data_IF_021708919896
#
_entry.id   IF_021708919896
#
_cell.length_a   1.000
_cell.length_b   1.000
_cell.length_c   1.000
_cell.angle_alpha   90.00
_cell.angle_beta   90.00
_cell.angle_gamma   90.00
#
_symmetry.space_group_name_H-M   'P 1'
#
loop_
_entity.id
_entity.type
_entity.pdbx_description
1 polymer ?
#
# COMPACT_ATOMS: atom_id res chain seq x y z
N UNK A 1 -13.63 68.47 8.79
CA UNK A 1 -12.55 67.49 8.65
C UNK A 1 -12.82 65.86 9.57
N UNK A 2 -13.04 64.98 9.23
CA UNK A 2 -12.87 63.79 9.56
C UNK A 2 -12.05 63.20 9.19
N UNK A 3 -10.71 62.73 9.69
CA UNK A 3 -9.79 61.63 9.40
C UNK A 3 -9.66 60.58 9.43
N UNK A 4 -10.59 59.62 8.69
CA UNK A 4 -10.49 58.14 8.93
C UNK A 4 -9.39 57.70 8.73
N UNK A 5 -9.34 56.92 9.90
CA UNK A 5 -7.81 56.53 10.52
C UNK A 5 -8.12 54.61 9.62
N UNK A 6 -7.24 54.20 8.83
CA UNK A 6 -7.52 52.61 7.95
C UNK A 6 -6.35 52.41 8.55
N UNK A 7 -7.14 51.37 9.76
CA UNK A 7 -5.63 50.43 9.59
C UNK A 7 -5.90 49.11 9.21
N UNK A 8 -4.74 48.83 8.30
CA UNK A 8 -4.81 47.73 7.39
C UNK A 8 -4.01 46.69 8.33
N UNK A 9 -5.10 45.59 8.04
CA UNK A 9 -5.11 44.37 8.33
C UNK A 9 -4.21 43.54 7.79
N UNK A 10 -2.67 43.26 8.46
CA UNK A 10 -1.84 42.49 7.57
C UNK A 10 -2.03 40.91 7.79
N UNK A 11 -2.40 40.63 6.52
CA UNK A 11 -2.55 39.05 6.66
C UNK A 11 -1.35 38.34 6.77
N UNK A 12 -0.73 37.76 7.73
CA UNK A 12 0.43 36.85 7.93
C UNK A 12 -0.15 35.46 7.52
N UNK A 13 0.50 35.18 6.21
CA UNK A 13 0.74 34.16 5.25
C UNK A 13 1.69 33.24 5.82
N UNK A 14 1.44 32.52 6.82
CA UNK A 14 2.03 31.25 7.60
C UNK A 14 2.35 30.51 6.36
N UNK A 15 3.80 30.73 5.50
CA UNK A 15 4.20 29.33 4.60
C UNK A 15 4.40 28.04 5.82
N UNK A 16 3.26 27.17 6.04
CA UNK A 16 3.43 26.04 6.39
C UNK A 16 4.03 25.05 5.48
N UNK A 17 5.68 25.37 5.71
CA UNK A 17 6.21 24.03 4.55
C UNK A 17 5.98 22.84 5.15
N UNK A 18 5.17 21.76 4.04
CA UNK A 18 4.72 20.66 4.51
C UNK A 18 6.01 19.97 4.97
N UNK A 19 6.15 19.56 6.06
CA UNK A 19 6.84 18.49 6.60
C UNK A 19 6.72 17.14 5.87
N UNK A 20 7.38 16.63 5.30
CA UNK A 20 7.39 15.16 4.62
C UNK A 20 6.98 14.10 6.08
N UNK A 21 5.76 14.06 6.36
CA UNK A 21 5.25 12.94 7.47
C UNK A 21 5.38 11.76 6.91
N UNK A 22 6.07 11.11 7.25
CA UNK A 22 6.63 9.53 7.02
C UNK A 22 5.09 9.22 6.90
N UNK A 23 4.72 8.36 6.46
CA UNK A 23 2.86 8.01 5.80
C UNK A 23 3.08 6.20 5.19
N UNK A 24 2.11 5.61 5.96
CA UNK A 24 2.03 4.17 5.71
C UNK A 24 1.22 4.23 4.29
N UNK A 25 1.68 3.74 3.05
CA UNK A 25 1.41 3.72 1.75
C UNK A 25 0.76 2.25 1.64
N UNK A 26 -0.45 2.04 1.23
CA UNK A 26 -1.31 1.03 1.27
C UNK A 26 -1.58 0.87 0.06
N UNK A 27 -1.59 -0.60 -0.77
CA UNK A 27 -2.16 -0.87 -1.93
C UNK A 27 -2.77 -2.41 -1.38
N UNK A 28 -3.82 -2.14 -2.50
CA UNK A 28 -4.78 -3.70 -2.42
C UNK A 28 -5.11 -4.41 -4.21
N UNK A 29 -4.63 -5.23 -4.10
CA UNK A 29 -4.58 -6.10 -5.33
C UNK A 29 -5.06 -7.20 -5.83
N UNK A 30 -5.79 -7.29 -6.90
CA UNK A 30 -6.44 -8.83 -7.51
C UNK A 30 -6.00 -9.71 -8.52
N UNK A 31 -6.24 -10.74 -8.09
CA UNK A 31 -5.89 -11.57 -9.64
C UNK A 31 -6.56 -13.34 -9.76
N UNK A 32 -5.66 -14.46 -10.55
CA UNK A 32 -6.00 -15.23 -10.30
C UNK A 32 -4.67 -16.59 -10.24
N UNK A 33 -5.46 -17.87 -9.97
CA UNK A 33 -4.39 -18.67 -9.87
C UNK A 33 -4.17 -19.23 -11.14
N UNK A 34 -2.90 -19.59 -11.47
CA UNK A 34 -2.52 -20.00 -12.90
C UNK A 34 -1.66 -21.27 -12.88
N UNK A 35 -1.17 -21.61 -11.91
CA UNK A 35 -0.37 -22.70 -11.41
C UNK A 35 -0.71 -23.43 -10.62
N UNK A 36 -1.10 -24.74 -10.08
CA UNK A 36 -1.08 -25.13 -8.66
C UNK A 36 -0.17 -26.81 -8.64
N UNK A 37 0.63 -27.08 -7.93
CA UNK A 37 1.74 -28.22 -7.88
C UNK A 37 0.52 -29.00 -7.33
N UNK A 38 0.77 -30.57 -7.84
CA UNK A 38 0.31 -31.41 -7.62
C UNK A 38 -0.09 -31.78 -5.72
N UNK A 39 1.32 -31.51 -4.99
CA UNK A 39 1.37 -31.53 -3.59
C UNK A 39 -0.06 -30.56 -2.71
N UNK A 40 -0.33 -29.55 -3.47
CA UNK A 40 -1.45 -28.43 -3.40
C UNK A 40 -2.64 -28.36 -3.77
N UNK A 41 -2.28 -29.25 -4.95
CA UNK A 41 -3.89 -29.47 -5.91
C UNK A 41 -5.60 -29.92 -4.33
N UNK A 42 -4.76 -30.23 -3.39
CA UNK A 42 -6.37 -30.74 -2.50
C UNK A 42 -7.10 -29.41 -1.99
N UNK A 43 -6.41 -28.25 -2.06
CA UNK A 43 -6.59 -27.07 -1.62
C UNK A 43 -6.64 -25.65 -2.70
N UNK A 44 -5.77 -26.08 -3.43
CA UNK A 44 -5.84 -24.68 -4.80
C UNK A 44 -6.40 -25.45 -5.96
N UNK A 45 -6.94 -24.25 -6.70
CA UNK A 45 -7.45 -24.50 -8.54
C UNK A 45 -7.19 -23.36 -9.45
N UNK A 46 -6.93 -23.79 -10.16
CA UNK A 46 -6.52 -22.83 -11.48
C UNK A 46 -7.30 -22.25 -11.29
N UNK A 47 -7.78 -21.03 -11.75
CA UNK A 47 -8.68 -20.15 -11.80
C UNK A 47 -9.27 -19.02 -10.85
N UNK A 48 -9.47 -20.00 -9.35
CA UNK A 48 -8.93 -19.47 -8.28
C UNK A 48 -9.04 -17.37 -7.83
N UNK A 49 -9.74 -17.23 -7.43
CA UNK A 49 -9.33 -15.78 -7.23
C UNK A 49 -8.50 -15.32 -6.30
N UNK A 50 -7.01 -14.51 -6.21
CA UNK A 50 -6.39 -14.28 -5.66
C UNK A 50 -6.55 -12.42 -5.08
N UNK A 51 -6.75 -12.52 -3.99
CA UNK A 51 -7.12 -10.60 -3.67
C UNK A 51 -6.08 -10.81 -2.16
N UNK A 52 -5.95 -9.02 -2.10
CA UNK A 52 -4.85 -9.06 -0.91
C UNK A 52 -4.82 -7.42 -0.66
N UNK A 53 -3.71 -7.23 -0.09
CA UNK A 53 -2.89 -6.07 0.21
C UNK A 53 -1.59 -5.88 0.70
N UNK A 54 -1.13 -4.77 0.55
CA UNK A 54 0.68 -4.99 1.23
C UNK A 54 0.46 -3.26 1.92
N UNK A 55 1.18 -2.86 2.25
CA UNK A 55 1.60 -1.87 2.85
C UNK A 55 2.84 -1.66 3.47
N UNK A 56 3.68 -0.26 2.89
CA UNK A 56 4.87 -0.32 3.55
C UNK A 56 4.96 1.54 4.09
N UNK A 57 6.28 1.67 4.91
CA UNK A 57 6.86 2.49 5.01
C UNK A 57 7.47 3.99 3.84
N UNK A 58 6.62 4.95 3.31
CA UNK A 58 7.03 5.74 2.07
C UNK A 58 8.61 6.60 2.40
N UNK A 59 9.07 6.67 3.27
CA UNK A 59 10.06 6.92 3.84
C UNK A 59 11.79 6.03 4.15
N UNK A 60 11.11 4.71 3.47
CA UNK A 60 11.99 3.89 4.10
C UNK A 60 13.35 4.24 2.98
N UNK A 61 14.54 3.89 3.15
CA UNK A 61 16.09 4.06 2.46
C UNK A 61 16.28 3.16 1.61
N UNK A 62 16.42 3.34 0.45
CA UNK A 62 16.98 1.99 -0.40
C UNK A 62 18.21 1.93 0.19
N UNK A 63 18.82 0.47 -0.16
CA UNK A 63 20.24 -0.08 -0.25
C UNK A 63 20.17 -0.47 -1.74
N UNK A 64 20.92 0.24 -2.57
CA UNK A 64 20.66 -0.54 -4.26
C UNK A 64 19.45 0.19 -4.59
N UNK A 65 18.54 -1.21 -5.26
CA UNK A 65 17.29 -0.98 -5.56
C UNK A 65 16.46 -1.69 -4.54
N UNK A 66 17.00 -1.98 -3.04
CA UNK A 66 16.23 -2.62 -2.50
C UNK A 66 15.71 -2.01 -0.72
N UNK A 67 14.47 -1.81 -0.69
CA UNK A 67 13.96 -1.28 0.48
C UNK A 67 13.95 -2.16 1.41
N UNK A 68 14.37 -2.59 2.72
CA UNK A 68 14.77 -3.64 3.31
C UNK A 68 13.61 -3.80 4.43
N UNK A 69 13.07 -4.44 5.19
CA UNK A 69 11.95 -4.34 5.90
C UNK A 69 11.42 -3.03 5.85
N UNK A 70 10.69 -3.18 4.63
CA UNK A 70 10.20 -1.76 4.51
C UNK A 70 8.40 -1.87 4.58
N UNK A 71 7.79 -3.71 4.51
CA UNK A 71 6.93 -3.76 4.07
C UNK A 71 6.14 -3.91 5.72
N UNK A 72 5.13 -3.48 5.88
CA UNK A 72 4.98 -3.01 7.41
C UNK A 72 3.53 -3.91 7.35
N UNK A 73 3.02 -4.45 6.16
CA UNK A 73 1.86 -5.42 6.37
C UNK A 73 1.38 -6.25 4.73
N UNK A 74 1.29 -7.34 5.12
CA UNK A 74 1.14 -8.26 3.91
C UNK A 74 -0.09 -8.82 3.70
N UNK A 75 -1.24 -8.92 3.51
CA UNK A 75 -2.01 -9.79 3.52
C UNK A 75 -2.83 -10.79 1.97
N UNK A 76 -3.07 -11.83 2.19
CA UNK A 76 -3.54 -12.55 1.14
C UNK A 76 -4.71 -13.55 1.58
N UNK A 77 -5.62 -13.26 0.78
CA UNK A 77 -6.78 -14.58 0.28
C UNK A 77 -6.46 -15.32 -1.10
N UNK A 78 -6.59 -16.56 -0.85
CA UNK A 78 -6.96 -17.37 -2.62
C UNK A 78 -8.17 -17.86 -2.11
N UNK A 79 -9.26 -17.94 -2.95
CA UNK A 79 -10.45 -19.01 -3.17
C UNK A 79 -11.34 -18.33 -1.82
N UNK A 80 -11.03 -17.54 -1.15
CA UNK A 80 -12.23 -16.79 -0.30
C UNK A 80 -11.90 -17.51 1.33
N UNK A 81 -10.99 -18.80 1.50
CA UNK A 81 -11.02 -19.24 2.56
C UNK A 81 -9.44 -18.91 2.64
N UNK A 82 -8.51 -19.39 2.15
CA UNK A 82 -6.80 -19.72 2.75
C UNK A 82 -6.17 -18.23 2.46
N UNK A 83 -6.09 -17.38 3.64
CA UNK A 83 -5.97 -16.56 4.37
C UNK A 83 -4.42 -16.69 5.00
N UNK A 84 -3.13 -15.81 4.81
CA UNK A 84 -2.34 -15.60 4.75
C UNK A 84 -2.22 -14.16 5.20
N UNK A 85 -0.79 -14.17 6.14
CA UNK A 85 -0.40 -12.99 6.87
C UNK A 85 1.09 -12.71 6.56
N UNK A 86 2.03 -11.31 6.30
CA UNK A 86 3.51 -11.22 6.62
C UNK A 86 3.62 -11.41 8.07
N UNK A 87 5.01 -12.08 8.20
CA UNK A 87 5.60 -12.08 9.87
C UNK A 87 6.46 -11.15 9.70
N UNK A 88 6.29 -9.86 9.51
CA UNK A 88 6.98 -8.69 9.38
C UNK A 88 8.10 -8.27 9.15
N UNK A 89 8.57 -9.24 8.20
CA UNK A 89 9.50 -8.77 7.38
C UNK A 89 9.65 -9.24 5.51
N UNK A 90 9.10 -8.19 5.07
CA UNK A 90 9.30 -7.72 3.74
C UNK A 90 9.65 -6.60 3.52
N UNK A 91 10.58 -6.82 2.24
CA UNK A 91 11.07 -5.96 1.07
C UNK A 91 10.71 -5.81 0.17
N UNK A 92 10.88 -4.23 -0.63
CA UNK A 92 10.36 -3.84 -1.99
C UNK A 92 11.76 -4.00 -2.78
N UNK A 93 11.68 -4.53 -4.04
CA UNK A 93 12.54 -3.81 -4.98
C UNK A 93 12.17 -2.58 -5.96
N UNK A 94 12.68 -1.84 -6.02
CA UNK A 94 12.31 -1.03 -7.14
C UNK A 94 13.51 -0.48 -8.39
N UNK A 95 13.58 -1.48 -9.24
CA UNK A 95 14.05 -0.83 -10.77
C UNK A 95 13.76 -0.54 -11.58
N UNK A 96 14.51 0.95 -12.44
CA UNK A 96 14.50 1.63 -13.60
C UNK A 96 15.47 1.16 -14.06
N UNK A 97 15.70 0.62 -15.51
CA UNK A 97 16.85 0.69 -16.41
C UNK A 97 16.50 0.12 -17.58
N UNK A 98 17.00 -0.91 -17.62
CA UNK A 98 17.15 -1.81 -19.43
C UNK A 98 15.85 -2.52 -19.17
N UNK A 99 15.68 -3.34 -17.88
CA UNK A 99 14.81 -4.10 -17.51
C UNK A 99 14.23 -3.42 -16.04
N UNK A 100 12.45 -2.94 -16.20
CA UNK A 100 12.48 -2.64 -14.91
C UNK A 100 11.81 -3.79 -13.88
N UNK A 101 11.70 -3.47 -12.83
CA UNK A 101 10.71 -4.49 -12.34
C UNK A 101 10.61 -3.88 -10.70
N UNK A 102 9.41 -4.31 -10.53
CA UNK A 102 8.27 -3.75 -8.79
C UNK A 102 8.75 -5.30 -8.40
N UNK A 103 8.85 -5.85 -7.63
CA UNK A 103 9.01 -7.00 -6.15
C UNK A 103 8.52 -6.17 -4.76
N UNK A 104 7.38 -7.09 -5.00
CA UNK A 104 6.84 -7.28 -3.24
C UNK A 104 6.92 -8.46 -2.55
N UNK A 105 7.70 -8.84 -1.39
CA UNK A 105 8.11 -9.96 -1.00
C UNK A 105 8.09 -10.29 0.43
N UNK A 106 7.04 -10.89 1.19
CA UNK A 106 7.18 -10.76 2.36
C UNK A 106 7.01 -12.76 3.07
N UNK A 107 7.87 -12.87 3.85
CA UNK A 107 7.91 -14.11 4.91
C UNK A 107 6.14 -14.58 5.23
N UNK A 108 5.93 -15.94 4.78
CA UNK A 108 4.17 -15.96 5.07
C UNK A 108 3.59 -16.33 6.60
N UNK A 109 2.67 -16.32 6.98
CA UNK A 109 2.33 -17.50 7.86
C UNK A 109 0.47 -17.63 7.81
N UNK A 110 1.01 -18.82 8.02
CA UNK A 110 -1.03 -19.46 7.95
C UNK A 110 -1.11 -20.70 7.48
N UNK A 111 -1.75 -21.42 7.49
CA UNK A 111 -2.63 -22.85 7.57
C UNK A 111 -1.47 -23.27 6.79
N UNK A 112 -0.63 -24.89 6.96
CA UNK A 112 -0.21 -25.42 6.06
C UNK A 112 -1.40 -26.42 5.48
N UNK A 113 -0.97 -26.66 3.77
CA UNK A 113 -1.81 -27.64 2.92
C UNK A 113 -1.01 -29.20 3.66
N UNK A 114 -1.27 -29.88 4.35
CA UNK A 114 -1.22 -31.70 4.17
C UNK A 114 -0.02 -30.60 5.35
N UNK A 115 1.03 -31.28 5.18
CA UNK A 115 2.77 -31.35 5.63
C UNK A 115 3.17 -29.87 5.02
N UNK A 116 2.73 -29.16 4.06
CA UNK A 116 3.50 -28.30 3.37
C UNK A 116 3.10 -26.93 4.09
N UNK A 117 3.93 -26.21 5.16
CA UNK A 117 3.88 -24.21 5.48
C UNK A 117 4.14 -23.56 4.44
N UNK A 118 3.25 -22.45 4.53
CA UNK A 118 3.98 -21.51 3.26
C UNK A 118 5.10 -20.90 4.11
N UNK A 119 5.63 -20.38 3.23
CA UNK A 119 6.93 -19.76 3.56
C UNK A 119 7.35 -18.41 3.38
N UNK A 120 7.38 -18.28 1.94
CA UNK A 120 7.38 -16.58 1.05
C UNK A 120 6.56 -16.23 0.54
N UNK A 121 5.51 -15.10 0.12
CA UNK A 121 4.68 -14.38 -0.97
C UNK A 121 5.38 -13.38 -1.53
N UNK A 122 5.04 -13.44 -3.11
CA UNK A 122 5.81 -12.32 -3.63
C UNK A 122 4.84 -12.08 -5.00
N UNK A 123 4.78 -10.50 -5.18
CA UNK A 123 4.26 -10.14 -6.08
C UNK A 123 5.55 -9.58 -6.89
N UNK A 124 5.66 -10.10 -8.27
CA UNK A 124 6.68 -9.51 -9.40
C UNK A 124 6.00 -8.73 -10.58
N UNK A 125 6.18 -7.72 -10.80
CA UNK A 125 5.79 -6.89 -11.95
C UNK A 125 7.28 -6.90 -12.80
N UNK A 126 7.20 -7.03 -14.18
CA UNK A 126 8.73 -7.31 -15.08
C UNK A 126 7.71 -6.54 -15.89
N UNK A 127 8.83 -5.51 -16.44
CA UNK A 127 8.82 -5.04 -17.99
C UNK A 127 9.96 -4.87 -18.59
N UNK A 128 10.68 -5.78 -19.65
CA UNK A 128 11.71 -5.73 -20.05
C UNK A 128 12.07 -4.64 -21.44
N UNK A 129 10.97 -3.80 -21.36
CA UNK A 129 11.29 -2.61 -22.03
C UNK A 129 11.76 -1.27 -21.82
N UNK A 130 11.41 -1.37 -20.09
CA UNK A 130 12.56 -0.53 -19.30
C UNK A 130 11.65 1.03 -19.13
N UNK A 131 10.57 0.26 -19.61
CA UNK A 131 9.49 1.94 -20.10
C UNK A 131 8.04 1.54 -18.56
N UNK A 132 7.28 0.81 -18.20
CA UNK A 132 7.10 0.32 -17.22
C UNK A 132 7.15 1.37 -15.89
N UNK A 133 8.45 1.98 -15.15
CA UNK A 133 8.62 2.36 -14.19
C UNK A 133 10.08 3.87 -14.37
N UNK A 134 9.12 4.62 -13.66
CA UNK A 134 10.48 6.24 -13.70
C UNK A 134 11.05 6.52 -12.24
N UNK A 135 12.22 6.01 -12.05
CA UNK A 135 13.16 6.24 -11.28
C UNK A 135 12.57 4.87 -9.79
N UNK A 136 14.09 4.53 -9.13
CA UNK A 136 13.90 3.77 -8.13
C UNK A 136 13.42 4.14 -6.65
N UNK A 137 12.49 5.21 -6.97
CA UNK A 137 11.79 5.35 -5.43
C UNK A 137 10.66 4.18 -5.29
N UNK A 138 10.12 4.62 -4.14
CA UNK A 138 8.75 3.81 -3.95
C UNK A 138 7.65 4.57 -4.11
N UNK A 139 6.77 3.81 -4.91
CA UNK A 139 5.50 3.94 -5.63
C UNK A 139 4.71 5.05 -4.59
N UNK A 140 4.19 5.95 -4.56
CA UNK A 140 2.91 6.67 -3.98
C UNK A 140 1.92 6.59 -4.22
N UNK A 141 1.81 5.69 -5.40
CA UNK A 141 0.44 5.32 -6.69
C UNK A 141 0.41 3.95 -6.72
N UNK A 142 -0.70 3.51 -7.10
CA UNK A 142 -0.58 2.14 -7.54
C UNK A 142 0.60 1.76 -8.92
N UNK A 143 1.30 0.78 -8.90
CA UNK A 143 1.80 0.83 -10.11
C UNK A 143 0.77 0.15 -11.28
N UNK A 144 0.53 1.08 -12.49
CA UNK A 144 -0.48 0.13 -13.57
C UNK A 144 0.42 -1.33 -14.20
N UNK A 145 -0.48 -2.03 -13.42
CA UNK A 145 0.26 -3.66 -13.85
C UNK A 145 -0.57 -3.96 -15.61
N UNK A 146 -0.47 -3.03 -16.41
CA UNK A 146 -0.74 -2.76 -17.79
C UNK A 146 0.50 -2.88 -18.40
N UNK A 147 1.52 -1.86 -17.73
CA UNK A 147 2.41 -1.26 -18.48
C UNK A 147 3.89 -2.42 -17.86
N UNK A 148 3.28 -4.14 -17.05
CA UNK A 148 4.42 -4.89 -16.79
C UNK A 148 3.93 -5.98 -17.86
N UNK A 149 5.03 -6.76 -18.93
CA UNK A 149 4.92 -7.95 -19.28
C UNK A 149 4.44 -9.22 -18.64
N UNK A 150 5.38 -9.00 -17.72
CA UNK A 150 5.02 -9.83 -16.20
C UNK A 150 4.38 -9.27 -15.29
N UNK A 151 3.35 -10.78 -14.65
CA UNK A 151 2.47 -9.96 -13.59
C UNK A 151 2.24 -11.15 -12.47
N UNK A 152 3.31 -11.54 -11.81
CA UNK A 152 3.15 -12.84 -11.30
C UNK A 152 3.25 -12.74 -9.62
N UNK A 153 1.88 -13.07 -9.38
CA UNK A 153 2.19 -14.05 -7.97
C UNK A 153 2.74 -15.07 -7.61
N UNK A 154 3.58 -15.12 -6.71
CA UNK A 154 3.90 -16.54 -6.18
C UNK A 154 3.72 -16.90 -4.73
N UNK A 155 3.74 -17.83 -3.85
CA UNK A 155 3.62 -18.68 -2.85
C UNK A 155 4.36 -19.99 -2.42
N UNK A 156 5.47 -20.02 -2.36
CA UNK A 156 6.40 -20.78 -1.82
C UNK A 156 5.95 -21.57 -0.24
N UNK A 157 5.93 -22.75 -0.39
CA UNK A 157 6.40 -23.59 0.73
C UNK A 157 7.19 -24.42 0.82
N UNK A 158 7.37 -24.70 2.56
CA UNK A 158 8.49 -25.98 2.98
C UNK A 158 9.07 -26.76 2.42
N UNK A 159 7.85 -27.37 1.23
CA UNK A 159 8.09 -28.80 0.57
C UNK A 159 9.23 -28.14 -1.14
N UNK A 160 9.24 -27.17 -1.13
CA UNK A 160 9.84 -26.80 -2.62
C UNK A 160 8.73 -26.53 -3.17
N UNK A 161 7.44 -26.88 -2.79
CA UNK A 161 5.93 -26.23 -3.74
C UNK A 161 5.98 -24.90 -4.12
N UNK A 162 5.85 -24.37 -5.17
CA UNK A 162 5.38 -23.03 -5.80
C UNK A 162 4.15 -22.99 -6.10
N UNK A 163 2.67 -22.16 -5.91
CA UNK A 163 1.48 -22.17 -6.29
C UNK A 163 2.34 -20.10 -6.96
N UNK A 164 1.62 -20.26 -8.12
CA UNK A 164 1.42 -19.30 -9.40
C UNK A 164 0.75 -18.73 -9.82
N UNK A 165 0.19 -17.19 -9.45
CA UNK A 165 -0.61 -16.86 -9.93
C UNK A 165 -0.78 -15.24 -10.62
N UNK A 166 -1.64 -14.94 -11.09
CA UNK A 166 -1.30 -13.73 -12.32
C UNK A 166 -2.09 -12.69 -11.21
N UNK A 167 -1.36 -11.06 -11.17
CA UNK A 167 -1.97 -10.05 -10.79
C UNK A 167 -2.49 -9.44 -11.82
N UNK A 168 -3.55 -9.23 -11.89
CA UNK A 168 -4.49 -8.21 -13.00
C UNK A 168 -5.25 -6.98 -12.14
N UNK A 169 -5.06 -6.91 -10.78
CA UNK A 169 -4.91 -5.06 -10.62
C UNK A 169 -4.40 -4.60 -9.44
N UNK A 170 -3.62 -3.80 -9.01
CA UNK A 170 -3.49 -2.47 -7.74
C UNK A 170 -3.92 -1.71 -8.08
N UNK A 171 -4.78 -1.33 -6.92
CA UNK A 171 -5.04 0.11 -6.36
C UNK A 171 -4.69 0.53 -5.19
N UNK A 172 -4.94 1.60 -5.11
CA UNK A 172 -4.94 2.92 -3.92
C UNK A 172 -6.15 2.38 -2.61
N UNK A 173 -5.44 1.88 -1.52
CA UNK A 173 -6.40 1.90 -0.22
C UNK A 173 -6.63 3.37 -0.21
N UNK A 174 -8.42 3.47 -0.28
CA UNK A 174 -8.58 4.76 0.69
C UNK A 174 -7.99 5.05 1.84
N UNK A 175 -6.95 6.23 1.92
CA UNK A 175 -7.18 6.47 3.32
C UNK A 175 -8.19 6.90 4.32
N UNK A 176 -7.88 6.15 5.72
CA UNK A 176 -9.20 6.22 6.57
C UNK A 176 -9.24 7.57 6.99
N UNK A 177 -10.55 8.56 6.10
CA UNK A 177 -10.74 9.56 6.84
C UNK A 177 -10.33 10.51 7.90
N UNK A 178 -9.01 10.70 7.57
CA UNK A 178 -8.16 11.78 8.31
C UNK A 178 -8.68 13.66 7.67
N UNK A 179 -9.45 13.51 6.69
CA UNK A 179 -10.21 14.80 6.52
C UNK A 179 -11.61 14.83 7.01
N UNK A 180 -11.90 13.95 6.79
CA UNK A 180 -13.64 14.06 7.88
C UNK A 180 -13.18 14.38 9.63
N UNK A 181 -12.47 13.59 10.33
CA UNK A 181 -11.91 13.48 11.73
C UNK A 181 -11.44 15.70 11.28
N UNK A 182 -10.68 15.62 10.26
CA UNK A 182 -9.93 17.29 10.78
C UNK A 182 -11.23 18.26 9.91
N UNK A 183 -12.16 17.90 9.17
CA UNK A 183 -13.27 18.75 9.23
C UNK A 183 -14.42 18.70 10.40
N UNK A 184 -14.86 17.39 10.77
CA UNK A 184 -15.63 17.23 12.26
C UNK A 184 -14.72 18.28 13.74
N UNK A 185 -13.49 18.21 13.57
CA UNK A 185 -12.79 19.33 14.15
C UNK A 185 -13.19 20.44 13.91
N UNK A 186 -12.85 21.07 12.98
CA UNK A 186 -13.03 22.16 12.33
C UNK A 186 -15.08 22.99 12.78
N UNK A 187 -15.83 22.61 12.53
CA UNK A 187 -17.31 22.12 12.73
C UNK A 187 -17.80 21.75 14.30
N UNK A 188 -16.79 21.50 15.06
CA UNK A 188 -16.51 21.24 16.59
C UNK A 188 -16.24 23.28 17.01
N UNK A 189 -15.06 23.31 16.51
CA UNK A 189 -14.59 24.60 16.87
C UNK A 189 -15.42 25.85 16.85
N UNK A 190 -15.70 25.59 15.44
CA UNK A 190 -16.94 26.94 15.46
C UNK A 190 -18.42 26.77 16.26
N UNK A 191 -18.97 25.94 16.28
CA UNK A 191 -19.94 25.55 17.39
C UNK A 191 -20.01 26.00 18.11
N UNK A 192 -18.63 25.24 19.09
CA UNK A 192 -18.02 26.25 20.74
C UNK A 192 -18.53 27.24 20.56
N UNK A 193 -17.46 28.30 19.74
CA UNK A 193 -17.35 29.69 19.68
C UNK A 193 -18.83 30.65 19.62
N UNK A 194 -20.07 29.81 19.46
CA UNK A 194 -21.46 30.16 19.46
C UNK A 194 -22.15 30.38 20.97
N UNK A 195 -21.69 29.35 21.61
CA UNK A 195 -22.12 29.38 22.82
C UNK A 195 -21.61 30.13 23.96
N UNK A 196 -20.00 30.87 23.41
CA UNK A 196 -20.14 31.81 24.95
C UNK A 196 -20.00 32.91 24.45
N UNK A 197 -20.63 33.76 23.33
CA UNK A 197 -20.93 34.62 23.11
C UNK A 197 -23.03 35.22 23.42
N UNK A 198 -23.76 34.06 23.93
CA UNK A 198 -24.48 34.04 24.69
C UNK A 198 -25.31 34.27 25.70
N UNK A 199 -23.90 34.33 26.58
CA UNK A 199 -23.99 34.25 28.36
C UNK A 199 -23.52 35.64 28.50
N UNK A 200 -23.92 36.79 28.80
CA UNK A 200 -24.01 37.74 29.47
C UNK A 200 -25.19 38.88 29.14
N UNK A 201 -26.17 38.12 30.16
CA UNK A 201 -27.59 38.74 30.44
C UNK A 201 -27.59 38.01 31.72
N UNK A 202 -28.37 37.77 32.70
CA UNK A 202 -28.07 39.15 33.68
C UNK A 202 -27.65 38.37 34.94
#
# INVERSE_FOLDING_TARGET
MRALCVCALACMSFASSPTASAAIVGFTFTGSVTSVPASLASEFSVGEAIAGSYQFESTSIPVGSSYFASVTGFSVNIGGDYSLTANGLGDIDVQDGAVDSYIVASFSVGSAVGAATPTLHAIQLTDPTGTAISGTGLPLTPPNVGNFASRLFTLDYSNGSRLVGQIDTISAVPEPAGFALATIAVVGLFSRRRRFAGRIQL
#
